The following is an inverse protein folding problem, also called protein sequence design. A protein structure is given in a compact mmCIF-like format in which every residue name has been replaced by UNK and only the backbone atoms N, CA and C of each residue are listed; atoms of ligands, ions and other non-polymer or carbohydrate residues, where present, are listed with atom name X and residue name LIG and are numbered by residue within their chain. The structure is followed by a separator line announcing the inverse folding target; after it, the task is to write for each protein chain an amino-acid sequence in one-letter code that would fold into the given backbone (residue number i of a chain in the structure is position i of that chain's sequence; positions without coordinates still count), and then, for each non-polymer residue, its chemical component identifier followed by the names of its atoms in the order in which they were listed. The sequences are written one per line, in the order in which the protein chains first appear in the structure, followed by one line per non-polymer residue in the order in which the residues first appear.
data_IF_914416324016
#
_entry.id   IF_914416324016
#
_cell.length_a   1.000
_cell.length_b   1.000
_cell.length_c   1.000
_cell.angle_alpha   90.00
_cell.angle_beta   90.00
_cell.angle_gamma   90.00
#
_symmetry.space_group_name_H-M   'P 1'
#
loop_
_entity.id
_entity.type
_entity.pdbx_description
1 polymer ?
#
# COMPACT_ATOMS: atom_id res chain seq x y z
N UNK A 1 -4.33 12.64 17.50
CA UNK A 1 -4.57 11.25 17.20
C UNK A 1 -3.34 10.98 16.28
N UNK A 2 -2.16 9.85 16.85
CA UNK A 2 -1.80 9.56 15.09
C UNK A 2 -2.45 8.23 14.49
N UNK A 3 -2.33 8.31 12.68
CA UNK A 3 -3.19 7.95 12.00
C UNK A 3 -2.52 6.37 12.53
N UNK A 4 -3.50 5.12 11.72
CA UNK A 4 -3.00 3.55 12.21
C UNK A 4 -2.94 3.80 10.82
N UNK A 5 -1.64 2.42 10.40
CA UNK A 5 -1.84 1.90 9.04
C UNK A 5 -1.66 0.48 9.40
N UNK A 6 -3.19 -0.30 8.59
CA UNK A 6 -3.26 -1.38 8.87
C UNK A 6 -3.15 -2.25 7.64
N UNK A 7 -2.77 -3.42 7.21
CA UNK A 7 -2.39 -3.97 5.97
C UNK A 7 -3.47 -5.18 6.08
N UNK A 8 -4.57 -5.28 4.77
CA UNK A 8 -5.01 -6.26 4.85
C UNK A 8 -4.33 -7.84 4.47
N UNK A 9 -5.07 -9.00 4.50
CA UNK A 9 -4.11 -10.34 4.11
C UNK A 9 -3.68 -10.40 2.99
N UNK A 10 -3.80 -9.77 1.79
CA UNK A 10 -2.97 -9.69 0.74
C UNK A 10 -2.55 -9.06 0.71
N UNK A 11 -2.08 -8.26 1.32
CA UNK A 11 -0.85 -6.74 1.72
C UNK A 11 -0.09 -7.65 2.46
N UNK A 12 -0.38 -8.39 3.42
CA UNK A 12 0.59 -9.68 4.22
C UNK A 12 1.23 -10.04 3.47
N UNK A 13 0.46 -11.08 2.47
CA UNK A 13 0.83 -11.90 1.92
C UNK A 13 2.32 -11.24 0.81
N UNK A 14 1.65 -10.27 0.22
CA UNK A 14 2.62 -9.49 -0.51
C UNK A 14 4.06 -9.35 0.17
N UNK A 15 3.98 -8.44 1.46
CA UNK A 15 5.30 -8.64 1.97
C UNK A 15 5.79 -9.78 2.65
N UNK A 16 5.23 -11.51 2.93
CA UNK A 16 6.07 -12.04 3.13
C UNK A 16 6.80 -13.15 2.01
N UNK A 17 6.49 -12.10 1.04
CA UNK A 17 6.83 -12.93 -0.48
C UNK A 17 8.32 -11.78 -0.60
N UNK A 18 8.46 -11.00 0.42
CA UNK A 18 10.07 -10.14 0.23
C UNK A 18 10.92 -10.89 1.07
N UNK A 19 12.59 -10.65 0.39
CA UNK A 19 13.44 -11.16 1.70
C UNK A 19 13.09 -9.81 3.39
N UNK A 20 13.17 -10.46 4.31
CA UNK A 20 12.68 -10.11 5.76
C UNK A 20 13.41 -8.53 5.97
N UNK A 21 14.43 -7.88 5.62
CA UNK A 21 14.95 -6.64 5.21
C UNK A 21 14.66 -5.97 4.36
N UNK A 22 14.05 -6.17 3.14
CA UNK A 22 13.15 -5.64 2.27
C UNK A 22 12.20 -5.31 2.61
N UNK A 23 11.24 -6.25 3.03
CA UNK A 23 9.61 -6.14 3.48
C UNK A 23 9.75 -5.08 4.91
N UNK A 24 10.88 -5.31 5.67
CA UNK A 24 10.45 -4.14 7.25
C UNK A 24 11.03 -3.07 6.51
N UNK A 25 11.98 -2.90 5.63
CA UNK A 25 12.13 -1.66 5.51
C UNK A 25 11.18 -0.77 4.73
N UNK A 26 10.64 -1.65 3.60
CA UNK A 26 9.34 -1.04 2.97
C UNK A 26 7.94 -0.70 3.53
N UNK A 27 8.27 -1.65 4.73
CA UNK A 27 7.08 -0.99 5.58
C UNK A 27 7.15 -0.01 6.85
N UNK A 28 8.44 0.18 6.76
CA UNK A 28 8.75 1.73 7.45
C UNK A 28 8.34 2.84 6.59
N UNK A 29 8.81 2.65 5.48
CA UNK A 29 8.68 3.77 4.38
C UNK A 29 7.21 4.18 3.79
N UNK A 30 6.63 2.96 3.78
CA UNK A 30 5.27 3.22 3.53
C UNK A 30 4.27 3.78 5.07
N UNK A 31 4.40 3.36 6.44
CA UNK A 31 4.17 4.47 7.35
C UNK A 31 4.75 5.31 7.46
N UNK A 32 5.34 5.95 7.01
CA UNK A 32 6.14 7.26 7.32
C UNK A 32 5.57 8.00 5.92
N UNK A 33 5.69 7.57 5.00
CA UNK A 33 4.79 8.26 3.58
C UNK A 33 2.83 8.25 4.15
N UNK A 34 2.65 7.82 4.44
CA UNK A 34 1.21 7.31 5.02
C UNK A 34 0.98 8.58 6.13
N UNK A 35 1.84 8.42 7.13
CA UNK A 35 1.55 9.01 8.45
C UNK A 35 1.85 10.55 8.42
N UNK A 36 3.11 10.86 7.77
CA UNK A 36 4.15 12.26 8.15
C UNK A 36 3.47 13.09 6.98
N UNK A 37 3.44 12.22 5.56
CA UNK A 37 2.81 13.19 4.33
C UNK A 37 1.46 13.14 4.08
N UNK A 38 0.54 12.40 4.95
CA UNK A 38 -0.35 12.30 4.83
C UNK A 38 -0.97 11.29 3.44
N UNK A 39 -0.58 10.50 3.21
CA UNK A 39 -0.62 9.53 1.93
C UNK A 39 -0.83 10.33 0.34
N UNK A 40 0.40 10.65 -0.14
CA UNK A 40 0.75 11.52 -0.88
C UNK A 40 0.03 10.93 -2.22
N UNK A 41 -0.50 9.83 -2.40
CA UNK A 41 -0.48 9.08 -3.11
C UNK A 41 -1.59 9.33 -4.25
N UNK A 42 -1.16 8.88 -5.77
CA UNK A 42 -2.37 9.21 -7.13
C UNK A 42 -3.31 8.14 -6.98
N UNK A 43 -4.59 9.48 -6.60
CA UNK A 43 -6.03 8.76 -7.09
C UNK A 43 -5.89 7.65 -7.84
N UNK A 44 -7.13 6.44 -8.14
CA UNK A 44 -7.22 5.52 -8.69
C UNK A 44 -8.54 5.59 -9.45
N UNK A 45 -8.58 5.14 -10.63
CA UNK A 45 -10.09 5.22 -11.06
C UNK A 45 -10.43 4.04 -11.58
N UNK A 46 -11.80 4.20 -11.80
CA UNK A 46 -12.46 2.90 -13.03
C UNK A 46 -12.92 2.13 -11.49
N UNK A 47 -12.51 0.82 -11.92
CA UNK A 47 -12.59 -0.19 -10.63
C UNK A 47 -11.91 -0.53 -9.71
N UNK A 48 -10.76 0.43 -9.54
CA UNK A 48 -9.80 0.92 -8.22
C UNK A 48 -10.25 2.37 -8.10
N UNK A 49 -11.29 2.90 -8.19
CA UNK A 49 -12.25 3.95 -7.65
C UNK A 49 -12.20 3.72 -5.83
N UNK A 50 -11.74 4.73 -5.56
CA UNK A 50 -11.47 4.49 -3.93
C UNK A 50 -10.08 4.15 -3.26
N UNK A 51 -9.58 4.13 -4.36
CA UNK A 51 -7.94 3.46 -3.80
C UNK A 51 -6.32 4.73 -4.48
N UNK A 52 -5.95 4.35 -3.90
CA UNK A 52 -4.27 5.16 -3.94
C UNK A 52 -3.38 4.86 -3.74
N UNK A 53 -2.66 4.94 -5.14
CA UNK A 53 -1.56 4.06 -5.53
C UNK A 53 0.11 5.06 -4.98
N UNK A 54 0.70 4.84 -3.85
CA UNK A 54 2.10 5.62 -3.56
C UNK A 54 2.97 4.37 -4.49
N UNK A 55 4.23 4.84 -4.90
CA UNK A 55 5.17 5.00 -5.36
C UNK A 55 6.58 4.84 -4.08
N UNK A 56 7.07 3.78 -4.01
CA UNK A 56 7.88 3.22 -3.14
C UNK A 56 9.26 2.47 -3.90
N UNK A 57 10.10 3.06 -4.24
CA UNK A 57 10.99 2.73 -4.84
C UNK A 57 10.66 1.82 -6.09
N UNK A 58 10.98 0.89 -6.46
CA UNK A 58 10.27 -0.02 -7.35
C UNK A 58 9.13 -0.94 -7.16
N UNK A 59 8.73 -0.43 -6.05
CA UNK A 59 7.79 -1.02 -5.61
C UNK A 59 6.34 -0.04 -5.71
N UNK A 60 4.83 -0.80 -5.88
CA UNK A 60 3.83 0.15 -5.88
C UNK A 60 2.69 -0.30 -4.64
N UNK A 61 1.83 0.32 -4.08
CA UNK A 61 1.52 0.60 -2.48
C UNK A 61 -0.07 1.22 -2.97
N UNK A 62 -1.05 -0.50 -2.71
CA UNK A 62 -2.38 0.29 -3.23
C UNK A 62 -2.82 0.40 -2.02
N UNK A 63 -3.26 1.39 -1.60
CA UNK A 63 -3.91 1.95 -0.32
C UNK A 63 -5.22 2.17 -0.18
N UNK A 64 -5.98 2.64 0.58
CA UNK A 64 -7.02 3.36 0.78
C UNK A 64 -7.64 3.91 2.19
N UNK A 65 -8.07 5.23 2.06
CA UNK A 65 -8.18 6.11 3.64
C UNK A 65 -9.10 4.99 4.12
N UNK A 66 -8.90 5.07 5.52
CA UNK A 66 -10.54 4.89 6.59
C UNK A 66 -9.89 5.60 7.45
N UNK A 67 -11.30 5.26 8.90
CA UNK A 67 -11.54 6.35 9.86
C UNK A 67 -10.48 7.17 10.56
N UNK A 68 -9.19 6.17 11.05
CA UNK A 68 -8.66 6.73 11.28
C UNK A 68 -7.36 6.13 11.05
N UNK A 69 -7.20 6.44 9.42
CA UNK A 69 -6.06 6.27 8.99
C UNK A 69 -6.07 5.61 7.82
N UNK A 70 -5.16 4.39 7.44
CA UNK A 70 -4.76 4.00 5.97
C UNK A 70 -4.85 2.56 6.24
N UNK A 71 -5.28 1.81 5.28
CA UNK A 71 -5.41 0.39 4.96
C UNK A 71 -4.62 -0.07 3.88
N UNK A 72 -3.41 -0.50 3.67
CA UNK A 72 -2.35 -1.08 2.57
C UNK A 72 -2.98 -2.60 1.98
N UNK A 73 -3.40 -2.58 0.98
CA UNK A 73 -4.79 -3.79 0.60
C UNK A 73 -3.03 -4.27 -0.76
N UNK A 74 -2.27 -3.93 -1.49
CA UNK A 74 -1.45 -4.60 -1.98
C UNK A 74 -0.18 -3.81 -2.01
N UNK A 75 0.49 -4.80 -2.14
CA UNK A 75 2.27 -4.50 -2.44
C UNK A 75 2.85 -4.87 -3.74
N UNK A 76 3.70 -5.00 -4.09
CA UNK A 76 3.99 -5.63 -5.21
C UNK A 76 4.97 -4.43 -6.66
N UNK A 77 5.77 -5.44 -6.57
CA UNK A 77 6.46 -4.96 -7.82
C UNK A 77 5.75 -4.00 -9.28
N UNK A 78 6.47 -3.00 -9.18
CA UNK A 78 5.80 -2.07 -10.60
C UNK A 78 4.48 -2.77 -11.96
N UNK A 79 5.29 -3.89 -12.10
CA UNK A 79 4.18 -4.15 -13.18
C UNK A 79 3.38 -5.43 -12.28
N UNK A 80 3.99 -6.07 -10.97
CA UNK A 80 2.83 -6.90 -11.08
C UNK A 80 1.63 -6.60 -10.12
N UNK A 81 1.38 -5.66 -9.47
CA UNK A 81 0.14 -5.32 -8.75
C UNK A 81 -1.04 -5.04 -9.72
N UNK A 82 -0.91 -4.86 -11.12
CA UNK A 82 -2.00 -4.54 -12.15
C UNK A 82 -2.29 -5.47 -12.45
N UNK A 83 -1.25 -6.97 -12.61
CA UNK A 83 -2.11 -7.73 -13.30
C UNK A 83 -2.79 -8.51 -12.71
N UNK A 84 -2.92 -8.39 -11.41
CA UNK A 84 -4.24 -9.47 -10.42
C UNK A 84 -5.23 -8.89 -10.64
N UNK A 85 -5.75 -8.03 -11.64
CA UNK A 85 -7.06 -7.16 -11.13
C UNK A 85 -7.25 -5.99 -9.88
N UNK A 86 -7.97 -5.15 -9.76
CA UNK A 86 -8.52 -4.56 -8.89
C UNK A 86 -7.69 -5.00 -7.04
N UNK A 87 -7.08 -4.41 -6.48
CA UNK A 87 -6.92 -5.04 -5.14
C UNK A 87 -7.70 -4.83 -4.12
N UNK A 88 -8.11 -6.33 -3.47
CA UNK A 88 -8.86 -6.00 -2.24
C UNK A 88 -10.27 -6.40 -2.64
N UNK A 89 -10.18 -6.56 -3.79
CA UNK A 89 -11.66 -7.10 -4.11
C UNK A 89 -12.04 -8.22 -4.18
#
# INVERSE_FOLDING_TARGET
MPAKVEYKASAEKDLRGLDPPVALRLQHTIERNLIERGGQGIALSGPCSGFYRLRVGDYRVIYRRAAEGYVVVRIGHRREVYRQGPPGI
#
